data_IF_827110864380
#
_entry.id   IF_827110864380
#
_cell.length_a   1.000
_cell.length_b   1.000
_cell.length_c   1.000
_cell.angle_alpha   90.00
_cell.angle_beta   90.00
_cell.angle_gamma   90.00
#
_symmetry.space_group_name_H-M   'P 1'
#
loop_
_entity.id
_entity.type
_entity.pdbx_description
1 polymer ?
#
# COMPACT_ATOMS: atom_id res chain seq x y z
N UNK A 1 0.35 22.49 1.67
CA UNK A 1 1.56 22.32 1.18
C UNK A 1 1.51 24.22 0.01
N UNK A 2 2.69 24.73 0.30
CA UNK A 2 2.74 26.05 -0.40
C UNK A 2 3.08 25.86 -1.61
N UNK A 3 3.98 24.93 -2.06
CA UNK A 3 4.74 24.62 -3.70
C UNK A 3 5.57 25.42 -3.90
N UNK A 4 5.96 26.00 -2.59
CA UNK A 4 7.41 27.05 -2.50
C UNK A 4 8.69 26.79 -1.63
N UNK A 5 9.44 26.71 -2.51
CA UNK A 5 11.07 26.45 -2.09
C UNK A 5 11.49 27.62 -1.63
N UNK A 6 12.05 28.11 -0.22
CA UNK A 6 12.44 28.99 0.36
C UNK A 6 13.58 28.59 1.21
N UNK A 7 14.38 29.74 1.73
CA UNK A 7 15.19 29.58 2.44
C UNK A 7 15.14 29.65 3.89
N UNK A 8 15.62 29.02 5.14
CA UNK A 8 15.06 29.14 6.23
C UNK A 8 15.68 28.62 7.52
N UNK A 9 14.98 28.27 8.35
CA UNK A 9 16.08 27.77 9.42
C UNK A 9 14.96 27.31 10.15
N UNK A 10 15.25 25.29 10.34
CA UNK A 10 14.21 24.24 10.95
C UNK A 10 14.67 24.31 12.27
N UNK A 11 13.72 24.69 13.57
CA UNK A 11 14.07 24.93 14.70
C UNK A 11 13.48 22.99 15.71
N UNK A 12 13.83 22.14 16.19
CA UNK A 12 14.12 20.64 16.06
C UNK A 12 14.13 20.82 17.79
N UNK A 13 13.05 20.38 18.49
CA UNK A 13 12.90 20.20 20.14
C UNK A 13 12.06 18.52 20.21
N UNK A 14 12.88 18.52 21.12
CA UNK A 14 12.42 16.89 21.55
C UNK A 14 12.18 15.87 20.19
N UNK A 15 13.01 15.39 19.16
CA UNK A 15 12.78 14.72 18.38
C UNK A 15 11.79 15.51 17.41
N UNK A 16 10.51 16.97 17.58
CA UNK A 16 9.80 17.27 16.71
C UNK A 16 10.29 18.53 16.22
N UNK A 17 9.76 18.87 14.43
CA UNK A 17 9.78 20.01 14.32
C UNK A 17 8.72 21.03 15.47
N UNK A 18 9.70 22.29 15.82
CA UNK A 18 8.75 22.77 16.96
C UNK A 18 8.45 24.55 15.88
N UNK A 19 9.61 24.64 14.90
CA UNK A 19 9.13 26.31 14.21
C UNK A 19 10.19 25.72 12.62
N UNK A 20 9.50 26.76 11.82
CA UNK A 20 10.39 27.02 10.52
C UNK A 20 9.91 28.27 10.19
N UNK A 21 10.89 28.58 10.19
CA UNK A 21 11.26 30.54 9.73
C UNK A 21 11.54 30.39 8.50
N UNK A 22 11.00 31.68 7.75
CA UNK A 22 11.46 31.92 6.42
C UNK A 22 12.46 33.29 6.35
N UNK A 23 14.02 32.74 6.12
CA UNK A 23 15.10 33.76 6.76
C UNK A 23 15.94 33.52 5.31
N UNK A 24 15.85 34.69 4.23
CA UNK A 24 16.92 34.86 3.24
C UNK A 24 18.02 35.20 3.56
N UNK A 25 18.90 35.24 4.92
CA UNK A 25 20.48 35.31 4.93
C UNK A 25 20.79 34.45 5.72
N UNK A 26 20.11 33.36 5.63
CA UNK A 26 21.32 31.53 5.89
C UNK A 26 21.45 31.33 4.66
N UNK A 27 23.36 31.26 4.75
CA UNK A 27 24.08 30.12 3.72
C UNK A 27 23.42 29.04 3.91
N UNK A 28 23.10 28.57 3.06
CA UNK A 28 22.50 26.62 2.98
C UNK A 28 22.61 26.14 1.72
N UNK A 29 23.30 25.09 1.23
CA UNK A 29 23.48 24.22 -0.24
C UNK A 29 22.76 23.00 -0.27
N UNK A 30 21.56 23.00 1.26
CA UNK A 30 20.97 21.60 1.43
C UNK A 30 19.19 22.09 1.05
N UNK A 31 18.73 20.88 0.79
CA UNK A 31 17.24 20.57 0.72
C UNK A 31 16.79 19.91 1.57
N UNK A 32 15.70 20.26 2.37
CA UNK A 32 15.15 19.46 3.15
C UNK A 32 13.64 19.61 2.88
N UNK A 33 13.20 18.41 2.64
CA UNK A 33 11.87 17.54 1.78
C UNK A 33 11.34 16.94 3.16
N UNK A 34 9.81 16.59 2.77
CA UNK A 34 9.10 15.23 3.65
C UNK A 34 10.28 13.92 3.26
N UNK A 35 9.54 13.03 4.09
CA UNK A 35 10.16 11.62 4.02
C UNK A 35 9.69 11.38 2.82
N UNK A 36 10.00 10.74 1.76
CA UNK A 36 8.95 9.72 0.77
C UNK A 36 8.52 8.81 1.18
N UNK A 37 7.41 8.58 0.50
CA UNK A 37 6.68 7.32 0.92
C UNK A 37 6.45 6.49 -0.40
N UNK A 38 6.59 5.04 -0.62
CA UNK A 38 6.56 4.27 -1.75
C UNK A 38 4.94 4.17 -1.54
N UNK A 39 4.65 4.26 -2.88
CA UNK A 39 2.86 4.14 -3.17
C UNK A 39 2.77 2.82 -3.45
N UNK A 40 3.35 1.98 -3.93
CA UNK A 40 3.42 0.19 -3.99
C UNK A 40 4.97 -0.56 -4.03
N UNK A 41 4.67 -1.47 -2.88
CA UNK A 41 5.95 -2.38 -2.64
C UNK A 41 5.45 -3.44 -2.17
N UNK A 42 5.86 -4.98 -2.88
CA UNK A 42 5.72 -6.18 -2.04
C UNK A 42 7.25 -6.15 -1.29
N UNK A 43 6.93 -6.23 0.05
CA UNK A 43 8.39 -6.35 0.93
C UNK A 43 8.69 -7.61 0.88
N UNK A 44 7.97 -8.68 0.73
CA UNK A 44 8.49 -10.11 0.41
C UNK A 44 9.46 -9.85 -0.71
N UNK A 45 9.57 -9.54 -1.93
CA UNK A 45 10.33 -9.94 -2.71
C UNK A 45 11.59 -9.02 -2.54
N UNK A 46 11.90 -8.29 -1.40
CA UNK A 46 13.43 -8.21 -1.11
C UNK A 46 13.46 -9.02 0.00
N UNK A 47 12.96 -10.23 0.42
CA UNK A 47 13.33 -11.64 0.55
C UNK A 47 13.87 -11.08 2.23
N UNK A 48 13.12 -10.18 2.86
CA UNK A 48 13.22 -9.84 4.43
C UNK A 48 11.87 -9.01 4.80
N UNK A 49 11.62 -9.24 6.70
CA UNK A 49 10.62 -9.23 7.15
C UNK A 49 10.39 -7.16 7.07
N UNK A 50 9.45 -6.88 7.31
CA UNK A 50 8.96 -5.21 7.19
C UNK A 50 9.97 -4.24 8.44
N UNK A 51 10.54 -5.25 9.19
CA UNK A 51 11.18 -4.36 10.19
C UNK A 51 12.83 -3.85 9.80
N UNK A 52 12.92 -4.80 9.16
CA UNK A 52 14.26 -5.00 8.20
C UNK A 52 14.09 -4.15 7.09
N UNK A 53 13.32 -4.55 6.32
CA UNK A 53 12.93 -3.07 5.45
C UNK A 53 13.03 -1.73 5.65
N UNK A 54 12.11 -1.72 6.49
CA UNK A 54 12.64 -0.22 7.10
C UNK A 54 14.16 -0.10 7.30
N UNK A 55 14.54 -0.61 8.14
CA UNK A 55 15.69 -0.41 8.19
C UNK A 55 16.90 0.82 7.25
N UNK A 56 16.98 -0.75 6.32
CA UNK A 56 16.73 -0.26 4.45
C UNK A 56 16.24 0.90 4.37
N UNK A 57 15.21 1.17 3.81
CA UNK A 57 14.32 2.07 3.16
C UNK A 57 14.53 3.16 3.85
N UNK A 58 14.76 4.09 5.03
CA UNK A 58 14.63 5.00 5.43
C UNK A 58 16.36 5.68 5.33
N UNK A 59 17.37 4.75 4.90
CA UNK A 59 18.68 5.33 4.31
C UNK A 59 18.40 5.78 3.00
N UNK A 60 17.57 5.73 2.24
CA UNK A 60 17.40 6.06 1.19
C UNK A 60 15.88 7.48 1.31
N UNK A 61 16.01 7.58 2.18
CA UNK A 61 15.02 8.85 2.44
C UNK A 61 13.41 8.08 2.59
N UNK A 62 13.10 7.34 2.17
CA UNK A 62 11.32 6.48 2.20
C UNK A 62 11.33 6.41 3.86
N UNK A 63 10.44 6.99 4.54
CA UNK A 63 9.80 7.02 5.30
C UNK A 63 8.42 6.46 5.62
N UNK A 64 7.76 6.11 4.63
CA UNK A 64 6.40 5.03 4.74
C UNK A 64 5.88 3.86 3.34
N UNK A 65 5.50 3.14 3.40
CA UNK A 65 5.58 2.19 1.74
C UNK A 65 3.57 2.02 1.94
N UNK A 66 2.96 1.65 1.01
CA UNK A 66 1.90 0.97 0.86
C UNK A 66 2.55 0.08 0.58
N UNK A 67 2.02 -1.67 1.40
CA UNK A 67 2.32 -2.48 0.98
C UNK A 67 1.38 -3.60 0.65
N UNK A 68 1.35 -4.21 -0.67
CA UNK A 68 0.68 -5.43 -0.76
C UNK A 68 1.11 -6.69 -0.63
N UNK A 69 0.88 -7.84 0.47
CA UNK A 69 1.78 -8.66 1.10
C UNK A 69 0.88 -10.04 0.01
N UNK A 70 0.26 -9.81 -1.11
CA UNK A 70 -0.13 -10.93 -1.40
C UNK A 70 1.07 -12.37 -1.93
N UNK A 71 2.76 -12.02 -1.93
CA UNK A 71 2.98 -13.15 -2.26
C UNK A 71 3.12 -13.68 -1.62
N UNK A 72 3.22 -14.31 0.23
CA UNK A 72 3.88 -14.02 1.69
C UNK A 72 2.35 -14.89 1.79
N UNK A 73 1.11 -14.36 1.34
CA UNK A 73 -0.60 -14.33 1.73
C UNK A 73 -0.50 -15.75 0.67
N UNK A 74 0.05 -15.34 -0.63
CA UNK A 74 -0.12 -17.22 -1.39
C UNK A 74 0.67 -18.66 -0.76
N UNK A 75 1.41 -17.95 0.39
CA UNK A 75 2.23 -19.42 1.47
C UNK A 75 1.04 -19.44 2.26
N UNK A 76 0.79 -18.16 3.38
CA UNK A 76 0.37 -18.84 4.39
C UNK A 76 -1.19 -18.29 4.88
N UNK A 77 -1.59 -17.64 3.56
CA UNK A 77 -2.83 -16.96 3.56
C UNK A 77 -3.21 -15.70 4.69
N UNK A 78 -4.16 -15.25 5.69
CA UNK A 78 -4.51 -14.83 6.40
C UNK A 78 -3.24 -14.18 7.46
N UNK A 79 -2.86 -15.40 7.85
CA UNK A 79 -1.50 -15.44 9.00
C UNK A 79 -0.09 -14.73 8.63
N UNK A 80 0.02 -14.65 7.24
CA UNK A 80 0.56 -14.18 6.78
C UNK A 80 1.02 -12.60 6.54
N UNK A 81 -0.52 -12.18 6.70
CA UNK A 81 -0.59 -10.72 6.53
C UNK A 81 -0.37 -10.40 8.24
N UNK A 82 -1.12 -11.04 8.89
CA UNK A 82 -1.10 -10.95 10.47
C UNK A 82 0.93 -10.44 11.22
N UNK A 83 1.48 -11.56 10.28
CA UNK A 83 2.85 -11.64 10.64
C UNK A 83 3.39 -10.05 9.92
N UNK A 84 2.92 -9.80 8.74
CA UNK A 84 3.50 -8.67 8.32
C UNK A 84 3.07 -7.29 8.98
N UNK A 85 2.19 -7.48 9.43
CA UNK A 85 1.34 -6.29 10.44
C UNK A 85 2.25 -6.22 11.43
N UNK A 86 1.95 -7.34 12.14
CA UNK A 86 2.59 -7.56 13.59
C UNK A 86 4.72 -7.33 13.65
N UNK A 87 4.82 -7.53 12.52
CA UNK A 87 6.85 -7.25 12.73
C UNK A 87 6.83 -5.92 12.48
N UNK A 88 5.99 -5.27 11.31
CA UNK A 88 6.40 -4.09 11.39
C UNK A 88 5.84 -2.68 12.25
N UNK A 89 5.16 -3.25 13.42
CA UNK A 89 4.76 -2.23 14.68
C UNK A 89 5.64 -2.40 15.45
N UNK A 90 7.20 -3.32 14.79
CA UNK A 90 8.37 -3.23 15.61
C UNK A 90 9.40 -2.10 15.48
N UNK A 91 8.95 -1.22 14.31
CA UNK A 91 9.37 -0.12 14.00
C UNK A 91 9.15 1.28 14.17
N UNK A 92 9.86 2.18 14.19
CA UNK A 92 8.95 3.45 13.42
C UNK A 92 9.10 3.79 11.89
N UNK A 93 8.08 3.21 11.30
CA UNK A 93 8.05 3.47 10.00
C UNK A 93 6.47 3.22 9.92
N UNK A 94 6.40 3.91 8.76
CA UNK A 94 4.88 3.73 8.17
C UNK A 94 4.60 2.91 7.15
N UNK A 95 4.08 2.00 8.09
CA UNK A 95 3.84 0.94 7.25
C UNK A 95 1.93 0.95 6.53
N UNK A 96 1.33 1.35 5.29
CA UNK A 96 0.56 1.37 4.99
C UNK A 96 -0.22 -0.07 4.18
N UNK A 97 -1.07 -0.91 5.26
CA UNK A 97 -0.82 -2.32 4.10
C UNK A 97 -2.39 -2.72 3.57
N UNK A 98 -2.51 -3.16 2.68
CA UNK A 98 -3.63 -3.45 1.73
C UNK A 98 -3.73 -4.73 2.18
N UNK A 99 -5.52 -5.36 1.81
CA UNK A 99 -5.49 -6.58 2.07
C UNK A 99 -5.20 -7.39 0.57
N UNK A 100 -4.69 -8.36 0.22
CA UNK A 100 -4.34 -8.76 -0.92
C UNK A 100 -5.95 -9.20 -1.57
N UNK A 101 -5.84 -8.81 -2.58
CA UNK A 101 -7.50 -9.16 -3.31
C UNK A 101 -6.90 -10.29 -4.20
N UNK A 102 -6.49 -10.82 -4.51
CA UNK A 102 -6.16 -12.28 -5.71
C UNK A 102 -5.47 -13.33 -4.79
N UNK A 103 -5.88 -14.34 -4.00
CA UNK A 103 -4.65 -15.05 -3.69
C UNK A 103 -5.80 -16.50 -3.28
N UNK A 104 -5.06 -17.51 -4.50
CA UNK A 104 -3.72 -17.45 -5.33
C UNK A 104 -4.44 -15.72 -7.03
N UNK A 105 -3.33 -15.93 -7.02
CA UNK A 105 -3.43 -14.67 -7.86
C UNK A 105 -3.93 -15.01 -9.16
N UNK A 106 -4.15 -16.31 -9.43
CA UNK A 106 -4.65 -16.39 -11.13
C UNK A 106 -5.56 -17.93 -10.29
N UNK A 107 -6.60 -18.34 -11.15
CA UNK A 107 -7.38 -19.38 -11.36
C UNK A 107 -6.76 -20.60 -11.09
N UNK A 108 -5.69 -20.94 -11.80
CA UNK A 108 -4.70 -21.88 -12.53
C UNK A 108 -3.64 -22.88 -11.77
N UNK A 109 -2.93 -21.43 -10.60
CA UNK A 109 -2.02 -21.84 -9.86
C UNK A 109 -2.14 -22.37 -8.92
N UNK A 110 -1.04 -23.33 -8.12
CA UNK A 110 -1.18 -23.97 -7.01
C UNK A 110 -0.53 -22.90 -5.91
N UNK A 111 -1.61 -22.71 -4.99
CA UNK A 111 -1.58 -22.04 -3.84
C UNK A 111 -1.40 -22.84 -2.21
N UNK A 112 -0.36 -22.00 -1.29
CA UNK A 112 -0.29 -22.85 -0.05
C UNK A 112 -2.23 -22.18 0.62
N UNK A 113 -2.80 -21.25 0.37
CA UNK A 113 -3.96 -20.31 0.84
C UNK A 113 -4.85 -20.28 -0.36
N UNK A 114 -6.02 -20.19 0.13
CA UNK A 114 -6.57 -18.98 -0.72
C UNK A 114 -7.67 -17.78 0.38
N UNK A 115 -8.15 -16.34 -0.30
CA UNK A 115 -8.42 -16.04 0.76
C UNK A 115 -9.93 -15.28 -0.20
N UNK A 116 -11.29 -15.49 0.71
CA UNK A 116 -12.13 -15.71 0.15
C UNK A 116 -12.69 -14.24 0.42
N UNK A 117 -13.58 -13.71 -0.22
CA UNK A 117 -14.31 -12.31 -0.28
C UNK A 117 -14.79 -12.24 1.82
N UNK A 118 -15.10 -13.67 2.36
CA UNK A 118 -15.32 -12.83 3.50
C UNK A 118 -14.31 -12.98 4.53
N UNK A 119 -13.20 -13.15 3.97
CA UNK A 119 -11.79 -13.15 4.62
C UNK A 119 -11.61 -11.44 4.37
N UNK A 120 -11.75 -11.17 3.17
CA UNK A 120 -11.15 -9.75 2.56
C UNK A 120 -11.79 -9.07 3.43
N UNK A 121 -13.42 -8.94 3.64
CA UNK A 121 -14.33 -8.32 4.54
C UNK A 121 -13.60 -8.15 5.87
N UNK A 122 -13.36 -9.35 6.65
CA UNK A 122 -12.62 -9.14 7.65
C UNK A 122 -11.26 -8.72 7.93
N UNK A 123 -10.38 -8.54 7.28
CA UNK A 123 -9.03 -7.90 6.54
C UNK A 123 -9.60 -6.29 6.66
N UNK A 124 -10.09 -5.89 5.99
CA UNK A 124 -11.12 -4.44 5.54
C UNK A 124 -10.90 -3.85 6.76
N UNK A 125 -11.99 -4.34 7.92
CA UNK A 125 -11.92 -4.23 9.22
C UNK A 125 -11.26 -3.58 10.34
N UNK A 126 -9.79 -3.94 9.91
CA UNK A 126 -8.24 -4.01 11.09
C UNK A 126 -8.11 -2.35 10.43
N UNK A 127 -7.74 -1.85 11.56
CA UNK A 127 -6.94 -0.45 10.96
C UNK A 127 -5.98 -0.37 10.54
N UNK A 128 -4.78 -1.39 10.64
CA UNK A 128 -3.94 -1.69 9.79
C UNK A 128 -4.03 -1.80 8.26
N UNK A 129 -5.08 -2.14 7.72
CA UNK A 129 -5.43 -2.44 6.58
C UNK A 129 -6.14 -0.74 5.59
N UNK A 130 -5.46 -0.32 4.88
CA UNK A 130 -6.10 0.98 4.18
C UNK A 130 -6.77 1.30 3.05
N UNK A 131 -6.41 -0.37 2.09
CA UNK A 131 -6.87 -0.44 0.74
C UNK A 131 -7.27 -2.05 0.49
N UNK A 132 -7.96 -2.41 -0.10
CA UNK A 132 -7.60 -3.41 -0.93
C UNK A 132 -7.28 -3.60 -2.15
N UNK A 133 -5.71 -4.47 -2.34
CA UNK A 133 -4.48 -4.06 -2.71
C UNK A 133 -4.76 -4.88 -3.98
N UNK A 134 -3.84 -4.60 -5.45
CA UNK A 134 -3.81 -4.90 -6.63
C UNK A 134 -4.99 -5.73 -7.00
N UNK A 135 -5.70 -5.63 -8.00
CA UNK A 135 -7.04 -6.58 -8.69
C UNK A 135 -6.55 -6.88 -9.99
N UNK A 136 -5.86 -7.83 -9.54
CA UNK A 136 -4.82 -8.54 -10.65
C UNK A 136 -5.78 -9.78 -11.15
N UNK A 137 -7.21 -9.89 -10.86
CA UNK A 137 -7.91 -10.61 -11.26
C UNK A 137 -9.38 -9.74 -12.14
N UNK A 138 -8.38 -8.75 -13.40
CA UNK A 138 -9.28 -8.12 -13.99
C UNK A 138 -9.96 -8.65 -15.31
N UNK A 139 -10.22 -10.03 -15.69
CA UNK A 139 -11.25 -10.73 -15.91
C UNK A 139 -12.14 -11.23 -15.71
N UNK A 140 -11.81 -11.20 -14.51
CA UNK A 140 -13.01 -11.65 -13.33
C UNK A 140 -13.87 -9.98 -13.44
N UNK A 141 -13.11 -9.23 -12.39
CA UNK A 141 -13.87 -7.85 -12.73
C UNK A 141 -14.69 -7.43 -14.05
N UNK A 142 -14.11 -7.43 -15.28
CA UNK A 142 -15.06 -7.25 -16.88
C UNK A 142 -15.83 -8.48 -16.76
N UNK A 143 -15.94 -9.33 -16.65
CA UNK A 143 -16.95 -10.82 -16.20
C UNK A 143 -17.92 -9.87 -15.27
N UNK A 144 -17.48 -10.18 -14.51
CA UNK A 144 -18.72 -9.90 -13.56
C UNK A 144 -18.27 -11.17 -12.47
N UNK A 145 -17.53 -11.36 -12.60
CA UNK A 145 -17.53 -12.95 -11.30
C UNK A 145 -17.48 -11.86 -10.01
N UNK A 146 -18.81 -12.86 -9.55
CA UNK A 146 -19.33 -12.92 -7.97
C UNK A 146 -18.40 -12.80 -6.69
N UNK A 147 -17.19 -13.40 -6.71
CA UNK A 147 -16.65 -13.65 -5.88
C UNK A 147 -15.73 -12.39 -5.91
N UNK A 148 -14.95 -11.75 -6.71
CA UNK A 148 -14.32 -10.64 -7.28
C UNK A 148 -15.05 -9.63 -6.45
N UNK A 149 -16.50 -9.27 -7.52
CA UNK A 149 -17.13 -8.18 -7.30
C UNK A 149 -17.48 -8.20 -5.47
N UNK A 150 -17.81 -9.08 -4.97
CA UNK A 150 -18.24 -9.13 -3.59
C UNK A 150 -17.00 -8.55 -2.54
N UNK A 151 -15.48 -8.66 -3.37
CA UNK A 151 -14.43 -8.26 -2.32
C UNK A 151 -14.51 -6.85 -2.95
N UNK A 152 -14.43 -6.07 -4.54
CA UNK A 152 -14.51 -5.14 -4.03
C UNK A 152 -15.75 -4.40 -3.98
N UNK A 153 -16.66 -4.60 -3.50
CA UNK A 153 -18.32 -4.23 -3.09
C UNK A 153 -17.54 -3.96 -1.03
N UNK A 154 -17.04 -4.45 -0.71
CA UNK A 154 -16.18 -5.20 0.66
C UNK A 154 -15.32 -3.51 1.37
N UNK A 155 -14.90 -3.32 0.13
CA UNK A 155 -13.53 -2.36 0.36
C UNK A 155 -14.41 -0.79 -0.18
N UNK A 156 -15.75 -0.89 -1.07
CA UNK A 156 -16.20 0.16 -1.06
C UNK A 156 -17.14 0.47 0.13
N UNK A 157 -17.86 -0.15 0.52
CA UNK A 157 -18.36 -0.38 1.81
C UNK A 157 -17.94 0.15 2.68
N UNK A 158 -16.40 0.25 3.13
CA UNK A 158 -15.49 0.78 4.29
C UNK A 158 -15.22 2.19 3.47
N UNK A 159 -15.20 2.91 2.24
CA UNK A 159 -14.56 3.79 1.80
C UNK A 159 -12.92 3.66 2.05
N UNK A 160 -12.15 2.45 0.92
CA UNK A 160 -11.12 2.49 1.24
C UNK A 160 -10.94 2.15 -0.48
N UNK A 161 -9.75 2.55 -0.59
CA UNK A 161 -9.38 3.08 -2.26
C UNK A 161 -8.78 1.28 -2.32
N UNK A 162 -9.14 1.01 -4.39
CA UNK A 162 -8.75 -0.28 -4.14
C UNK A 162 -8.14 -0.05 -5.05
N UNK A 163 -6.81 -0.70 -5.34
CA UNK A 163 -5.64 -1.12 -6.32
C UNK A 163 -5.82 -1.60 -6.93
N UNK A 164 -5.38 -1.62 -8.50
CA UNK A 164 -5.38 -2.38 -9.77
C UNK A 164 -4.05 -3.20 -10.70
N UNK A 165 -4.14 -3.43 -11.26
CA UNK A 165 -3.26 -4.27 -11.78
C UNK A 165 -3.98 -4.93 -13.43
N UNK A 166 -3.90 -3.89 -14.35
CA UNK A 166 -4.52 -4.46 -15.65
C UNK A 166 -3.77 -4.34 -16.58
N UNK A 167 -2.48 -5.37 -17.12
CA UNK A 167 -1.72 -5.09 -18.03
C UNK A 167 -2.34 -5.21 -19.15
N UNK A 168 -1.74 -3.94 -20.37
CA UNK A 168 -2.41 -4.29 -21.51
C UNK A 168 -4.36 -3.81 -21.96
N UNK A 169 -4.66 -4.04 -20.72
CA UNK A 169 -5.98 -3.37 -20.57
C UNK A 169 -6.49 -1.90 -21.33
N UNK A 170 -7.06 -1.94 -22.24
CA UNK A 170 -7.69 -0.96 -23.10
C UNK A 170 -9.34 -0.70 -23.31
N UNK A 171 -9.55 0.57 -23.62
CA UNK A 171 -11.07 0.69 -24.23
C UNK A 171 -12.00 0.23 -23.06
N UNK A 172 -13.21 0.00 -23.75
CA UNK A 172 -14.33 -0.82 -22.77
C UNK A 172 -14.29 -1.38 -21.92
N UNK A 173 -12.80 -2.28 -22.16
CA UNK A 173 -12.53 -3.10 -20.62
C UNK A 173 -12.24 -2.36 -19.77
N UNK A 174 -11.03 -2.04 -19.81
CA UNK A 174 -10.79 -0.59 -19.28
C UNK A 174 -11.53 0.14 -18.24
N UNK A 175 -12.39 0.36 -19.37
CA UNK A 175 -13.63 1.45 -18.54
C UNK A 175 -14.59 0.56 -17.43
N UNK A 176 -14.57 -0.59 -18.06
CA UNK A 176 -15.49 -1.47 -17.16
C UNK A 176 -14.62 -1.64 -15.76
N UNK A 177 -13.42 -1.75 -16.12
CA UNK A 177 -12.56 -2.20 -14.78
C UNK A 177 -12.45 -1.07 -13.56
N UNK A 178 -12.63 0.30 -13.88
CA UNK A 178 -12.25 1.42 -13.99
C UNK A 178 -13.92 1.80 -13.23
N UNK A 179 -14.92 1.27 -13.74
CA UNK A 179 -16.39 1.74 -13.36
C UNK A 179 -16.24 1.08 -12.23
N UNK A 180 -16.17 -0.10 -11.94
CA UNK A 180 -15.67 -0.95 -10.74
C UNK A 180 -15.86 -0.63 -9.39
N UNK A 181 -15.17 0.51 -9.82
CA UNK A 181 -14.39 0.82 -8.25
C UNK A 181 -12.72 1.33 -8.38
N UNK A 182 -12.05 0.72 -9.51
CA UNK A 182 -10.54 0.50 -9.11
C UNK A 182 -10.16 2.10 -9.38
N UNK A 183 -9.32 2.54 -8.49
CA UNK A 183 -8.60 4.05 -8.49
C UNK A 183 -7.48 4.26 -8.60
N UNK A 184 -6.61 3.36 -8.87
CA UNK A 184 -5.34 3.33 -9.01
C UNK A 184 -4.64 1.83 -9.61
N UNK A 185 -3.63 1.93 -10.05
CA UNK A 185 -2.91 1.22 -11.36
C UNK A 185 -1.58 1.14 -10.85
#
# INVERSE_FOLDING_TARGET
FSNEIYKGIIEIKNGKIKNIVKCNDVDCDNYILPGLIDAHVHIESSLVAPSYFAAEAVKHGTVGIVADPHEIANVMGVKAINFMIKNGKNVPFHFFFAAPSCVPATPFESSGAIINADEIKKLLNKREIYALAEMMNFPGVINGDDEVMKKINAAIDKSKPIDGHAPLLSGNDLEKYVDAGISTD
#
